data_IF_119081430147
#
_entry.id   IF_119081430147
#
_cell.length_a   1.000
_cell.length_b   1.000
_cell.length_c   1.000
_cell.angle_alpha   90.00
_cell.angle_beta   90.00
_cell.angle_gamma   90.00
#
_symmetry.space_group_name_H-M   'P 1'
#
loop_
_entity.id
_entity.type
_entity.pdbx_description
1 polymer ?
#
# COMPACT_ATOMS: atom_id res chain seq x y z
N UNK A 1 23.92 -12.53 7.27
CA UNK A 1 23.20 -12.09 7.96
C UNK A 1 22.37 -10.51 7.37
N UNK A 2 21.71 -10.22 7.63
CA UNK A 2 21.14 -8.61 6.94
C UNK A 2 21.88 -7.44 7.95
N UNK A 3 22.42 -6.77 7.20
CA UNK A 3 22.76 -5.67 8.55
C UNK A 3 21.31 -5.23 9.44
N UNK A 4 21.53 -5.03 10.55
CA UNK A 4 20.37 -4.08 11.08
C UNK A 4 20.53 -3.09 11.30
N UNK A 5 19.76 -2.10 10.82
CA UNK A 5 20.12 -0.58 10.87
C UNK A 5 20.11 0.05 11.76
N UNK A 6 20.73 0.66 12.49
CA UNK A 6 20.74 1.03 14.27
C UNK A 6 19.42 2.11 14.20
N UNK A 7 18.76 2.96 12.71
CA UNK A 7 17.61 3.40 13.24
C UNK A 7 16.68 3.35 12.14
N UNK A 8 15.57 3.50 12.18
CA UNK A 8 14.29 3.32 11.27
C UNK A 8 14.62 5.03 10.20
N UNK A 9 14.35 4.62 8.59
CA UNK A 9 14.25 5.65 8.22
C UNK A 9 13.73 7.50 8.32
N UNK A 10 14.45 8.43 7.95
CA UNK A 10 13.52 9.78 8.33
C UNK A 10 12.82 9.96 6.99
N UNK A 11 12.56 9.08 6.00
CA UNK A 11 11.36 8.99 4.86
C UNK A 11 10.04 9.09 5.68
N UNK A 12 9.49 10.09 4.36
CA UNK A 12 7.61 10.54 4.87
C UNK A 12 7.46 9.23 4.71
N UNK A 13 6.33 8.95 5.39
CA UNK A 13 4.92 8.16 5.57
C UNK A 13 3.34 8.93 6.06
N UNK A 14 2.78 8.11 5.19
CA UNK A 14 1.58 8.46 5.96
C UNK A 14 0.99 7.44 7.14
N UNK A 15 0.01 7.93 8.12
CA UNK A 15 -0.30 7.13 8.76
C UNK A 15 -1.49 7.69 9.80
N UNK A 16 -2.98 7.26 9.43
CA UNK A 16 -4.31 8.20 9.96
C UNK A 16 -4.17 9.23 9.56
N UNK A 17 -3.91 9.81 8.51
CA UNK A 17 -4.12 11.03 8.04
C UNK A 17 -3.38 11.37 8.16
N UNK A 18 -2.20 11.55 9.05
CA UNK A 18 -0.77 12.34 8.85
C UNK A 18 0.61 11.62 8.16
N UNK A 19 1.22 12.92 7.82
CA UNK A 19 2.44 12.91 7.48
C UNK A 19 3.29 13.08 8.37
N UNK A 20 4.04 11.82 8.13
CA UNK A 20 5.62 12.42 9.46
C UNK A 20 6.74 11.19 9.04
N UNK A 21 7.84 11.50 9.39
CA UNK A 21 8.84 10.92 9.38
C UNK A 21 8.80 9.20 9.56
N UNK A 22 9.26 8.45 8.57
CA UNK A 22 9.26 6.77 9.59
C UNK A 22 9.38 6.39 10.99
N UNK A 23 10.81 7.18 11.55
CA UNK A 23 11.37 6.25 12.65
C UNK A 23 10.20 7.98 13.57
N UNK A 24 8.88 8.44 13.51
CA UNK A 24 8.34 9.05 14.11
C UNK A 24 6.47 8.30 14.50
N UNK A 25 6.55 7.28 13.35
CA UNK A 25 5.40 6.31 13.15
C UNK A 25 5.13 5.76 14.34
N UNK A 26 3.87 5.84 14.93
CA UNK A 26 3.63 5.17 16.17
C UNK A 26 2.55 4.26 16.23
N UNK A 27 2.33 3.00 16.00
CA UNK A 27 0.99 2.01 16.31
C UNK A 27 0.29 2.08 17.51
N UNK A 28 -0.70 1.64 18.20
CA UNK A 28 -1.42 1.29 19.70
C UNK A 28 -0.80 -0.18 19.39
N UNK A 29 -0.18 -0.12 20.27
CA UNK A 29 -0.11 -1.53 21.11
C UNK A 29 -1.30 -2.70 20.68
N UNK A 30 -2.33 -1.99 20.69
CA UNK A 30 -3.87 -2.63 20.92
C UNK A 30 -4.13 -2.29 19.02
N UNK A 31 -3.28 -1.99 18.44
CA UNK A 31 -3.74 -2.12 17.39
C UNK A 31 -3.95 -3.84 16.73
N UNK A 32 -5.63 -4.44 16.13
CA UNK A 32 -5.44 -5.37 15.81
C UNK A 32 -4.46 -6.34 14.56
N UNK A 33 -4.18 -5.34 13.85
CA UNK A 33 -2.61 -5.37 13.00
C UNK A 33 -1.63 -5.76 13.64
N UNK A 34 -0.72 -5.18 14.72
CA UNK A 34 0.24 -5.94 15.67
C UNK A 34 -0.40 -7.37 16.48
N UNK A 35 -1.82 -7.40 16.97
CA UNK A 35 -2.05 -8.64 17.75
C UNK A 35 -1.85 -9.38 17.23
N UNK A 36 -3.31 -9.31 16.09
CA UNK A 36 -3.56 -10.67 15.16
C UNK A 36 -3.12 -11.03 13.90
N UNK A 37 -2.64 -9.91 13.30
CA UNK A 37 -2.05 -9.72 11.88
C UNK A 37 -3.80 -9.58 11.57
N UNK A 38 -4.59 -9.34 12.14
CA UNK A 38 -5.84 -8.86 11.59
C UNK A 38 -5.88 -7.19 10.62
N UNK A 39 -5.38 -7.45 9.42
CA UNK A 39 -4.92 -6.23 8.35
C UNK A 39 -4.43 -7.35 6.77
N UNK A 40 -4.80 -6.41 5.64
CA UNK A 40 -4.30 -6.44 4.62
C UNK A 40 -3.01 -5.59 4.32
N UNK A 41 -2.42 -6.17 3.16
CA UNK A 41 -1.64 -5.06 2.93
C UNK A 41 -1.41 -5.11 0.63
N UNK A 42 -0.86 -3.98 0.19
CA UNK A 42 -0.20 -4.20 -1.14
C UNK A 42 1.10 -3.70 -1.20
N UNK A 43 2.07 -4.05 -2.55
CA UNK A 43 2.91 -3.91 -2.33
C UNK A 43 2.98 -3.62 -3.88
N UNK A 44 2.83 -1.57 -4.32
CA UNK A 44 3.13 -1.30 -5.81
C UNK A 44 4.18 -0.84 -5.84
N UNK A 45 4.76 -1.88 -6.90
CA UNK A 45 6.12 -0.98 -7.45
C UNK A 45 6.32 0.18 -8.26
N UNK A 46 7.33 1.23 -8.49
CA UNK A 46 7.51 2.45 -8.74
C UNK A 46 8.59 2.73 -9.60
N UNK A 47 8.47 2.64 -10.60
CA UNK A 47 9.63 2.80 -11.69
C UNK A 47 9.56 4.47 -12.24
N UNK A 48 10.93 5.38 -11.76
CA UNK A 48 11.23 6.69 -11.91
C UNK A 48 9.76 7.80 -11.89
N UNK A 49 9.35 7.12 -10.52
CA UNK A 49 8.25 8.15 -9.83
C UNK A 49 7.26 7.46 -10.66
N UNK A 50 6.82 6.47 -11.44
CA UNK A 50 5.68 5.88 -11.56
C UNK A 50 5.06 4.88 -11.58
N UNK A 51 3.88 4.90 -10.51
CA UNK A 51 3.78 3.95 -9.58
C UNK A 51 3.05 2.76 -10.87
N UNK A 52 3.12 1.83 -10.91
CA UNK A 52 2.77 -0.09 -11.61
C UNK A 52 2.00 -0.49 -11.88
N UNK A 53 0.88 -0.97 -12.41
CA UNK A 53 -0.40 -1.34 -12.56
C UNK A 53 -1.46 -0.56 -11.22
N UNK A 54 -1.14 0.45 -10.81
CA UNK A 54 -1.75 0.83 -9.65
C UNK A 54 -3.37 0.50 -9.56
N UNK A 55 -3.83 0.50 -10.27
CA UNK A 55 -5.70 0.32 -10.50
C UNK A 55 -5.61 -1.35 -9.80
N UNK A 56 -4.74 -1.81 -10.31
CA UNK A 56 -5.10 -3.47 -10.39
C UNK A 56 -4.77 -3.74 -8.70
N UNK A 57 -3.57 -2.77 -8.52
CA UNK A 57 -3.34 -2.61 -6.71
C UNK A 57 -4.47 -2.78 -5.61
N UNK A 58 -5.07 -1.64 -6.31
CA UNK A 58 -6.28 -1.18 -5.31
C UNK A 58 -7.83 -1.84 -5.63
N UNK A 59 -7.85 -2.47 -6.80
CA UNK A 59 -8.74 -3.14 -6.98
C UNK A 59 -8.46 -4.69 -6.07
N UNK A 60 -7.66 -5.20 -5.84
CA UNK A 60 -7.05 -5.98 -5.12
C UNK A 60 -6.72 -5.87 -3.46
N UNK A 61 -6.10 -4.26 -3.38
CA UNK A 61 -7.00 -4.04 -1.76
C UNK A 61 -8.25 -4.10 -1.80
N UNK A 62 -9.00 -3.68 -2.33
CA UNK A 62 -10.58 -3.80 -2.10
C UNK A 62 -11.56 -5.07 -2.02
N UNK A 63 -10.69 -6.26 -2.64
CA UNK A 63 -11.38 -7.70 -2.64
C UNK A 63 -10.58 -8.05 -1.16
N UNK A 64 -9.48 -8.12 -0.78
CA UNK A 64 -9.18 -8.48 0.71
C UNK A 64 -9.43 -7.66 1.40
N UNK A 65 -9.96 -6.32 1.86
CA UNK A 65 -10.44 -5.46 3.13
C UNK A 65 -11.97 -6.20 2.81
N UNK A 66 -12.91 -6.66 1.84
CA UNK A 66 -13.97 -7.39 1.78
C UNK A 66 -13.79 -8.47 2.65
N UNK A 67 -13.07 -9.89 2.09
CA UNK A 67 -13.01 -11.04 2.59
C UNK A 67 -12.54 -10.45 3.92
N UNK A 68 -12.11 -9.76 4.48
CA UNK A 68 -11.99 -9.68 5.74
C UNK A 68 -13.17 -8.76 6.71
N UNK A 69 -13.80 -8.13 6.19
CA UNK A 69 -14.95 -7.39 6.61
C UNK A 69 -14.65 -6.28 7.18
N UNK A 70 -13.57 -5.65 6.58
CA UNK A 70 -12.60 -4.34 7.16
C UNK A 70 -13.31 -3.15 5.62
N UNK A 71 -13.84 -1.73 6.75
CA UNK A 71 -14.73 -1.26 5.28
C UNK A 71 -13.01 -0.75 4.63
N UNK A 72 -13.06 -0.64 3.70
CA UNK A 72 -12.14 0.46 2.72
C UNK A 72 -12.49 2.29 2.94
N UNK A 73 -11.64 2.80 4.10
CA UNK A 73 -11.69 3.81 4.85
C UNK A 73 -11.27 5.18 3.58
N UNK A 74 -10.59 4.78 2.33
CA UNK A 74 -10.40 5.90 1.51
C UNK A 74 -10.88 5.43 0.12
N UNK A 75 -10.73 6.00 -0.90
CA UNK A 75 -11.50 5.83 -2.52
C UNK A 75 -10.32 5.69 -3.09
N UNK A 76 -10.20 5.27 -4.57
CA UNK A 76 -8.69 5.26 -4.90
C UNK A 76 -8.14 6.25 -5.63
N UNK A 77 -8.90 7.78 -5.63
CA UNK A 77 -7.97 8.79 -5.59
C UNK A 77 -7.73 9.08 -5.15
N UNK A 78 -8.50 8.83 -3.04
CA UNK A 78 -7.56 8.94 -2.02
C UNK A 78 -6.25 8.37 -1.56
N UNK A 79 -6.30 7.09 -2.34
CA UNK A 79 -5.21 6.04 -2.31
C UNK A 79 -3.96 6.41 -3.31
N UNK A 80 -4.17 7.30 -4.56
CA UNK A 80 -3.50 7.67 -5.53
C UNK A 80 -2.90 9.51 -4.93
N UNK A 81 -3.42 10.10 -4.35
CA UNK A 81 -3.27 11.45 -3.68
C UNK A 81 -2.70 11.01 -2.48
N UNK A 82 -2.18 9.93 -1.74
CA UNK A 82 -1.46 9.41 -0.50
C UNK A 82 -0.20 8.85 -1.56
N UNK A 83 -0.41 8.13 -2.44
CA UNK A 83 0.69 7.93 -3.18
C UNK A 83 1.70 8.51 -4.01
N UNK A 84 1.32 9.67 -4.44
CA UNK A 84 1.69 10.60 -5.47
C UNK A 84 2.34 11.12 -4.28
N UNK A 85 1.74 11.97 -3.18
CA UNK A 85 2.28 13.19 -2.20
C UNK A 85 3.80 12.25 -1.74
N UNK A 86 3.79 11.13 -1.78
CA UNK A 86 5.02 10.17 -1.27
C UNK A 86 6.31 10.36 -2.04
N UNK A 87 5.62 10.12 -3.28
CA UNK A 87 6.64 9.50 -4.24
C UNK A 87 7.05 11.19 -4.46
N UNK A 88 6.57 12.68 -4.60
CA UNK A 88 6.73 14.21 -4.65
C UNK A 88 7.61 14.38 -3.60
N UNK A 89 7.71 13.91 -2.45
CA UNK A 89 8.34 14.13 -1.12
C UNK A 89 9.82 13.33 -1.32
N UNK A 90 10.00 12.18 -1.55
CA UNK A 90 11.30 11.66 -2.43
C UNK A 90 12.19 12.58 -2.93
N UNK A 91 13.41 12.60 -2.34
CA UNK A 91 14.65 13.40 -3.22
C UNK A 91 14.87 13.22 -4.88
N UNK A 92 15.26 13.77 -5.74
CA UNK A 92 14.93 13.33 -7.49
C UNK A 92 15.48 12.38 -7.24
N UNK A 93 16.98 12.13 -6.54
CA UNK A 93 17.35 10.76 -6.96
C UNK A 93 17.70 9.93 -6.71
N UNK A 94 16.45 9.67 -6.07
CA UNK A 94 15.83 8.78 -4.86
C UNK A 94 14.35 8.45 -6.20
N UNK A 95 13.83 8.74 -6.72
CA UNK A 95 12.64 8.88 -7.50
C UNK A 95 13.19 8.14 -8.88
N UNK A 96 14.53 8.53 -9.26
CA UNK A 96 14.62 8.14 -10.21
C UNK A 96 14.92 6.52 -10.30
N UNK A 97 15.25 6.14 -9.17
CA UNK A 97 15.58 4.84 -8.56
C UNK A 97 14.24 3.50 -8.65
N UNK A 98 14.72 2.38 -8.25
CA UNK A 98 13.14 1.48 -8.52
C UNK A 98 12.67 1.94 -6.99
N UNK A 99 11.56 2.31 -6.66
CA UNK A 99 10.66 1.98 -5.51
C UNK A 99 9.66 1.22 -5.02
N UNK A 100 9.19 1.10 -4.21
CA UNK A 100 7.58 0.66 -4.26
C UNK A 100 7.07 1.21 -2.65
N UNK A 101 5.73 1.53 -3.19
CA UNK A 101 4.57 1.85 -2.32
C UNK A 101 4.02 0.42 -1.32
N UNK A 102 4.36 0.84 0.01
CA UNK A 102 3.78 -0.63 1.15
C UNK A 102 2.59 0.34 1.16
N UNK A 103 1.38 -0.68 1.55
CA UNK A 103 0.20 0.34 2.03
C UNK A 103 -0.56 -0.92 2.80
N UNK A 104 -0.63 -0.71 4.22
CA UNK A 104 -0.86 -1.56 4.87
C UNK A 104 -2.81 -1.24 5.65
N UNK A 105 -3.58 -1.83 5.91
CA UNK A 105 -5.01 -1.23 6.53
C UNK A 105 -4.98 -2.44 7.54
N UNK A 106 -5.43 -2.42 8.72
CA UNK A 106 -6.12 -3.24 9.73
C UNK A 106 -7.24 -2.70 10.08
N UNK A 107 -7.98 -3.61 10.95
CA UNK A 107 -9.09 -3.22 11.68
C UNK A 107 -9.02 -2.45 12.43
N UNK A 108 -7.94 -2.07 12.93
CA UNK A 108 -8.11 -0.56 14.19
C UNK A 108 -7.69 -1.39 15.02
N UNK A 109 -7.93 -0.04 16.25
CA UNK A 109 -7.71 0.14 17.58
C UNK A 109 -8.41 -0.60 18.50
N UNK A 110 -9.32 -1.92 19.06
CA UNK A 110 -9.68 -2.48 20.49
C UNK A 110 -8.91 -3.30 21.70
N UNK A 111 -9.37 -3.17 22.53
CA UNK A 111 -9.36 -4.24 23.64
C UNK A 111 -9.27 -5.99 22.87
N UNK A 112 -7.83 -6.21 23.77
CA UNK A 112 -7.74 -7.72 23.02
C UNK A 112 -9.07 -8.77 23.05
N UNK A 113 -9.95 -8.87 21.96
CA UNK A 113 -10.33 -9.92 21.72
C UNK A 113 -10.87 -10.56 20.40
N UNK A 114 -11.21 -11.96 20.04
CA UNK A 114 -11.06 -12.60 18.51
C UNK A 114 -12.42 -11.92 18.37
N UNK A 115 -13.05 -11.58 19.04
CA UNK A 115 -14.41 -11.39 17.74
C UNK A 115 -14.06 -10.08 17.24
N UNK A 116 -14.88 -10.08 16.33
CA UNK A 116 -14.85 -8.32 15.00
C UNK A 116 -15.30 -7.19 15.39
N UNK A 117 -14.63 -6.45 15.87
CA UNK A 117 -15.71 -5.31 16.37
C UNK A 117 -16.62 -4.39 15.92
N UNK A 118 -17.74 -3.99 15.78
CA UNK A 118 -17.96 -3.06 15.00
C UNK A 118 -17.62 -1.59 15.03
N UNK A 119 -18.16 -1.07 14.09
CA UNK A 119 -17.93 0.67 13.82
C UNK A 119 -16.47 1.28 14.04
N UNK A 120 -15.00 0.24 14.08
CA UNK A 120 -13.98 0.30 14.37
C UNK A 120 -13.63 1.24 12.85
N UNK A 121 -12.60 2.65 13.38
CA UNK A 121 -12.10 3.06 12.47
C UNK A 121 -10.95 2.14 11.76
N UNK A 122 -10.27 1.54 10.87
CA UNK A 122 -9.37 1.47 10.24
C UNK A 122 -7.87 1.98 10.07
N UNK A 123 -6.92 1.54 10.48
CA UNK A 123 -5.88 2.13 10.73
C UNK A 123 -5.20 1.53 9.04
N UNK A 124 -4.84 3.03 8.75
CA UNK A 124 -3.96 2.94 7.58
C UNK A 124 -2.44 3.74 7.40
N UNK A 125 -1.80 3.00 7.41
CA UNK A 125 -0.10 2.75 6.71
C UNK A 125 0.25 2.67 5.36
N UNK A 126 0.98 3.89 4.94
CA UNK A 126 1.64 3.69 4.03
C UNK A 126 3.04 4.28 3.73
N UNK A 127 4.09 3.85 3.22
CA UNK A 127 4.92 4.19 3.20
C UNK A 127 6.04 3.78 1.44
N UNK A 128 6.72 4.71 1.45
CA UNK A 128 7.98 4.41 0.16
C UNK A 128 9.36 3.76 0.44
N UNK A 129 9.25 2.81 -0.10
CA UNK A 129 10.88 2.00 0.20
C UNK A 129 11.69 1.63 -1.17
N UNK A 130 13.09 2.03 -0.83
CA UNK A 130 13.80 1.75 -1.84
C UNK A 130 13.65 0.11 -2.04
N UNK A 131 13.79 -0.14 -3.60
CA UNK A 131 13.10 -1.42 -3.92
C UNK A 131 14.64 -1.75 -4.91
N UNK A 132 15.01 -2.49 -4.70
CA UNK A 132 16.42 -3.01 -5.70
C UNK A 132 15.76 -3.76 -6.61
N UNK A 133 16.35 -3.69 -8.12
CA UNK A 133 16.01 -4.10 -9.33
C UNK A 133 16.80 -5.28 -9.16
N UNK A 134 15.99 -6.22 -9.92
CA UNK A 134 16.70 -7.65 -10.16
C UNK A 134 17.77 -7.52 -11.05
N UNK A 135 19.34 -7.71 -11.24
CA UNK A 135 20.26 -7.20 -11.81
C UNK A 135 20.50 -7.87 -13.40
N UNK A 136 20.31 -7.62 -14.33
CA UNK A 136 20.38 -8.58 -15.47
C UNK A 136 21.10 -9.64 -15.56
N UNK A 137 22.13 -9.46 -15.12
CA UNK A 137 23.21 -10.36 -14.95
C UNK A 137 22.54 -11.73 -14.29
N UNK A 138 22.00 -11.48 -13.30
CA UNK A 138 20.87 -12.67 -12.17
C UNK A 138 19.50 -13.06 -13.30
N UNK A 139 19.15 -12.26 -13.95
CA UNK A 139 17.96 -12.39 -14.98
C UNK A 139 18.40 -13.83 -16.53
N UNK A 140 20.12 -12.92 -16.83
CA UNK A 140 21.16 -14.17 -18.24
C UNK A 140 20.68 -15.57 -17.54
N UNK A 141 21.31 -15.40 -16.31
CA UNK A 141 21.83 -17.07 -15.84
C UNK A 141 20.51 -17.34 -14.75
N UNK A 142 19.63 -17.06 -14.54
CA UNK A 142 19.01 -18.10 -13.80
C UNK A 142 18.70 -17.88 -12.93
N UNK A 143 18.18 -18.16 -11.71
CA UNK A 143 17.85 -18.71 -9.95
C UNK A 143 17.93 -19.80 -9.29
N UNK A 144 18.44 -20.26 -8.64
CA UNK A 144 17.72 -21.79 -8.03
C UNK A 144 16.67 -21.28 -7.01
N UNK A 145 15.97 -22.05 -6.68
CA UNK A 145 14.73 -22.56 -6.10
C UNK A 145 14.82 -23.42 -5.03
N UNK A 146 14.00 -23.63 -4.02
CA UNK A 146 14.00 -25.18 -3.35
C UNK A 146 12.38 -25.46 -3.45
N UNK A 147 11.87 -26.67 -2.81
CA UNK A 147 10.56 -27.00 -3.18
C UNK A 147 10.59 -27.66 -1.66
N UNK A 148 8.91 -26.71 -1.10
CA UNK A 148 8.29 -27.50 0.37
C UNK A 148 7.37 -28.03 0.14
N UNK A 149 6.33 -27.68 1.67
CA UNK A 149 4.81 -28.35 1.26
C UNK A 149 4.43 -26.77 1.94
N UNK A 150 3.41 -26.31 1.43
CA UNK A 150 2.67 -25.67 1.55
C UNK A 150 1.99 -25.49 3.05
N UNK A 151 2.49 -25.33 4.09
CA UNK A 151 1.83 -25.20 5.33
C UNK A 151 1.19 -24.14 6.16
N UNK A 152 0.80 -23.16 4.82
CA UNK A 152 -0.37 -21.82 5.09
C UNK A 152 -1.89 -22.36 4.38
N UNK A 153 -2.40 -21.38 5.78
CA UNK A 153 -3.69 -21.33 5.87
C UNK A 153 -4.58 -21.72 4.52
N UNK A 154 -5.72 -21.99 4.76
CA UNK A 154 -6.85 -21.93 3.10
C UNK A 154 -7.34 -20.79 2.94
N UNK A 155 -6.83 -19.47 2.95
CA UNK A 155 -7.21 -18.35 2.72
C UNK A 155 -5.91 -17.27 2.37
N UNK A 156 -5.30 -18.05 1.37
CA UNK A 156 -4.22 -17.43 0.75
C UNK A 156 -4.32 -16.85 0.10
N UNK A 157 -5.46 -16.46 -1.07
CA UNK A 157 -6.23 -15.54 -1.87
C UNK A 157 -6.46 -14.43 -0.86
N UNK A 158 -6.28 -14.10 0.01
CA UNK A 158 -6.46 -12.70 0.87
C UNK A 158 -4.80 -12.05 1.25
N UNK A 159 -4.65 -10.76 0.70
CA UNK A 159 -3.27 -10.36 1.04
C UNK A 159 -3.38 -10.06 2.12
N UNK A 160 -2.90 -10.44 3.48
CA UNK A 160 -3.12 -10.66 4.61
C UNK A 160 -1.71 -10.01 5.28
N UNK A 161 -2.11 -9.34 6.26
CA UNK A 161 -0.35 -9.44 7.10
C UNK A 161 -0.13 -10.20 8.15
N UNK A 162 -1.05 -11.86 8.04
CA UNK A 162 -0.87 -13.25 9.11
C UNK A 162 0.39 -13.91 8.18
N UNK A 163 1.88 -12.73 8.31
CA UNK A 163 2.58 -13.74 6.91
C UNK A 163 3.64 -15.00 7.84
N UNK A 164 3.04 -15.16 8.81
CA UNK A 164 4.36 -15.90 9.68
C UNK A 164 4.80 -16.96 8.52
N UNK A 165 3.59 -17.69 8.16
CA UNK A 165 3.36 -18.87 7.26
C UNK A 165 4.99 -18.31 6.21
N UNK A 166 4.61 -17.53 5.28
CA UNK A 166 5.54 -17.04 4.55
C UNK A 166 6.99 -16.79 4.68
N UNK A 167 7.00 -16.38 5.60
CA UNK A 167 8.11 -15.88 6.26
C UNK A 167 8.98 -17.49 6.92
N UNK A 168 8.22 -18.43 7.53
CA UNK A 168 9.35 -19.16 7.52
C UNK A 168 9.50 -19.76 6.23
N UNK A 169 8.15 -19.97 5.28
CA UNK A 169 9.13 -20.77 3.85
C UNK A 169 9.69 -20.21 3.07
N UNK A 170 10.20 -18.59 3.59
CA UNK A 170 11.30 -17.65 2.82
C UNK A 170 12.35 -17.93 3.42
N UNK A 171 12.32 -18.65 4.83
CA UNK A 171 13.33 -19.10 5.36
C UNK A 171 14.03 -19.88 5.31
N UNK A 172 13.12 -20.99 4.21
CA UNK A 172 14.24 -22.17 4.29
C UNK A 172 14.69 -21.73 3.38
N UNK A 173 14.59 -21.21 1.91
CA UNK A 173 15.17 -20.95 0.84
C UNK A 173 16.80 -20.06 1.42
N UNK A 174 16.61 -19.00 2.32
CA UNK A 174 17.18 -18.57 2.66
C UNK A 174 18.76 -19.28 3.13
N UNK A 175 18.00 -20.43 4.03
CA UNK A 175 19.09 -21.55 4.66
C UNK A 175 19.36 -22.41 3.48
N UNK A 176 19.25 -22.41 2.45
CA UNK A 176 19.55 -23.09 1.43
C UNK A 176 20.25 -22.40 0.29
N UNK A 177 20.49 -21.56 0.43
CA UNK A 177 21.03 -20.19 -0.79
C UNK A 177 20.27 -19.91 -2.01
N UNK A 178 18.87 -19.96 -1.82
CA UNK A 178 18.15 -20.40 -2.66
C UNK A 178 17.64 -18.54 -2.85
N UNK A 179 16.76 -18.54 -4.05
CA UNK A 179 15.86 -17.29 -4.02
C UNK A 179 14.80 -17.39 -4.16
N UNK A 180 14.05 -18.25 -3.84
CA UNK A 180 12.89 -18.74 -3.48
C UNK A 180 12.54 -19.67 -2.85
N UNK A 181 11.47 -20.35 -2.00
CA UNK A 181 10.78 -21.57 -2.01
C UNK A 181 9.51 -22.01 -2.50
N UNK A 182 9.96 -22.81 -3.40
CA UNK A 182 8.25 -23.08 -4.18
C UNK A 182 7.63 -24.04 -3.53
N UNK A 183 5.93 -23.63 -3.27
CA UNK A 183 5.58 -24.80 -2.53
C UNK A 183 4.38 -25.72 -2.95
N UNK A 184 4.32 -26.64 -2.56
CA UNK A 184 3.14 -27.52 -3.01
C UNK A 184 2.09 -28.16 -1.79
N UNK A 185 0.78 -27.86 -1.94
CA UNK A 185 -0.05 -28.50 -1.63
C UNK A 185 -0.69 -30.27 -1.64
N UNK A 186 -0.25 -30.91 -0.87
CA UNK A 186 -0.11 -32.22 -1.52
C UNK A 186 0.89 -32.32 -2.55
N UNK A 187 0.33 -33.15 -3.95
CA UNK A 187 1.01 -32.99 -4.87
C UNK A 187 0.53 -31.28 -5.58
N UNK A 188 0.32 -30.55 -5.60
CA UNK A 188 -0.37 -29.85 -6.41
C UNK A 188 0.71 -28.52 -6.05
N UNK A 189 1.35 -27.76 -7.34
CA UNK A 189 2.01 -26.51 -7.35
C UNK A 189 1.01 -25.29 -6.53
N UNK A 190 1.19 -24.72 -5.76
CA UNK A 190 0.76 -23.55 -5.02
C UNK A 190 1.27 -22.08 -5.62
N UNK A 191 1.58 -21.73 -4.59
CA UNK A 191 3.06 -20.61 -5.24
C UNK A 191 3.86 -20.40 -4.53
N UNK A 192 4.91 -19.87 -4.71
CA UNK A 192 6.43 -19.42 -3.90
C UNK A 192 6.16 -18.69 -2.85
N UNK A 193 7.25 -18.71 -1.27
CA UNK A 193 7.13 -17.50 0.18
C UNK A 193 6.12 -16.77 -0.45
N UNK A 194 6.73 -15.51 -1.44
CA UNK A 194 6.37 -13.99 -2.15
C UNK A 194 6.27 -14.00 -3.61
N UNK A 195 6.33 -15.10 -4.38
CA UNK A 195 5.79 -15.09 -5.69
C UNK A 195 4.91 -15.77 -6.60
N UNK A 196 4.12 -15.79 -7.42
CA UNK A 196 3.72 -17.04 -8.03
C UNK A 196 4.59 -17.83 -8.97
N UNK A 197 4.09 -19.26 -9.43
CA UNK A 197 4.97 -19.71 -10.23
C UNK A 197 4.31 -20.00 -11.60
N UNK A 198 5.26 -20.07 -12.63
CA UNK A 198 4.78 -20.32 -13.86
C UNK A 198 5.43 -21.30 -14.62
N UNK A 199 4.84 -22.55 -15.20
CA UNK A 199 5.19 -23.28 -16.07
C UNK A 199 5.38 -23.87 -17.17
N UNK A 200 6.45 -24.25 -17.58
CA UNK A 200 6.25 -23.94 -19.35
C UNK A 200 6.65 -25.41 -19.78
N UNK A 201 5.89 -25.69 -20.91
CA UNK A 201 5.73 -27.17 -21.21
C UNK A 201 5.14 -27.11 -22.66
N UNK A 202 6.27 -27.82 -23.44
CA UNK A 202 5.75 -27.48 -25.03
C UNK A 202 5.29 -26.08 -25.73
N UNK A 203 6.02 -25.21 -25.20
CA UNK A 203 5.63 -23.73 -25.71
C UNK A 203 3.99 -23.09 -25.45
N UNK A 204 3.74 -23.85 -24.13
CA UNK A 204 2.44 -23.29 -23.47
C UNK A 204 3.04 -22.55 -22.05
N UNK A 205 2.47 -21.48 -21.72
CA UNK A 205 2.49 -21.45 -20.27
C UNK A 205 1.35 -21.85 -19.49
N UNK A 206 1.75 -22.17 -18.05
CA UNK A 206 0.86 -22.35 -17.27
C UNK A 206 0.83 -22.05 -15.72
N UNK A 207 -0.46 -21.89 -15.10
CA UNK A 207 0.04 -21.46 -13.57
C UNK A 207 -1.42 -21.98 -13.08
N UNK A 208 -1.10 -21.84 -11.68
CA UNK A 208 -2.17 -22.59 -10.91
C UNK A 208 -3.70 -21.49 -11.16
N UNK A 209 -4.83 -21.98 -10.87
CA UNK A 209 -6.09 -21.63 -10.83
C UNK A 209 -6.10 -20.01 -9.93
N UNK A 210 -7.14 -19.23 -9.98
CA UNK A 210 -7.25 -18.10 -9.01
C UNK A 210 -8.58 -18.84 -8.22
N UNK A 211 -8.10 -19.43 -7.22
CA UNK A 211 -8.81 -20.72 -6.36
C UNK A 211 -8.24 -19.65 -4.53
N UNK A 212 -8.92 -19.95 -3.42
CA UNK A 212 -8.69 -19.63 -2.21
C UNK A 212 -7.33 -19.69 -1.63
N UNK A 213 -6.77 -20.97 -2.49
CA UNK A 213 -5.27 -21.52 -1.81
C UNK A 213 -4.08 -20.49 -2.49
N UNK A 214 -4.01 -19.63 -3.35
CA UNK A 214 -3.22 -18.72 -3.64
C UNK A 214 -3.25 -17.33 -4.25
N UNK A 215 -2.35 -16.53 -3.75
CA UNK A 215 -2.78 -15.27 -4.01
C UNK A 215 -2.74 -15.12 -5.54
N UNK A 216 -3.46 -14.29 -6.35
CA UNK A 216 -3.93 -13.35 -7.35
C UNK A 216 -3.17 -12.45 -7.66
N UNK A 217 -1.96 -13.11 -8.40
CA UNK A 217 -1.08 -11.92 -8.15
C UNK A 217 -1.40 -10.89 -9.09
N UNK A 218 -0.89 -9.48 -9.23
CA UNK A 218 -1.37 -8.74 -10.59
C UNK A 218 -0.92 -8.85 -11.48
N UNK A 219 0.22 -9.95 -11.54
CA UNK A 219 1.07 -10.61 -12.45
C UNK A 219 0.59 -11.63 -13.34
N UNK A 220 -0.60 -11.93 -13.14
CA UNK A 220 -1.52 -13.40 -13.55
C UNK A 220 -2.20 -12.22 -14.77
N UNK A 221 -2.51 -11.42 -14.38
CA UNK A 221 -3.88 -10.39 -15.59
C UNK A 221 -2.32 -10.24 -17.16
N UNK A 222 -1.38 -9.40 -16.03
CA UNK A 222 -0.40 -8.95 -17.06
C UNK A 222 0.66 -9.98 -18.03
N UNK A 223 0.25 -11.08 -17.05
CA UNK A 223 1.53 -12.29 -17.85
C UNK A 223 0.46 -13.23 -19.11
N UNK A 224 -0.92 -12.84 -19.25
CA UNK A 224 -1.86 -13.67 -19.62
C UNK A 224 -1.56 -12.70 -21.01
N UNK A 225 -1.99 -11.35 -20.85
CA UNK A 225 -1.98 -10.07 -21.85
C UNK A 225 -0.43 -10.28 -22.85
N UNK A 226 1.11 -10.41 -21.99
CA UNK A 226 1.65 -10.77 -22.76
C UNK A 226 1.68 -11.77 -23.35
N UNK A 227 1.17 -13.20 -22.93
CA UNK A 227 0.96 -14.24 -23.82
C UNK A 227 0.23 -14.04 -25.22
N UNK A 228 -1.00 -13.61 -24.71
CA UNK A 228 -2.08 -13.13 -26.26
C UNK A 228 -1.17 -11.93 -27.13
N UNK A 229 -0.67 -10.97 -26.48
CA UNK A 229 0.27 -10.39 -27.41
C UNK A 229 1.26 -10.95 -27.99
N UNK A 230 2.38 -11.72 -27.66
CA UNK A 230 3.15 -12.91 -28.08
C UNK A 230 2.36 -14.29 -28.71
N UNK A 231 1.22 -14.40 -29.18
CA UNK A 231 1.05 -15.76 -29.36
C UNK A 231 0.84 -16.95 -28.54
N UNK A 232 1.41 -16.71 -27.57
CA UNK A 232 2.04 -17.57 -26.60
C UNK A 232 0.70 -18.52 -26.10
N UNK A 233 0.56 -19.88 -26.50
CA UNK A 233 -0.61 -20.49 -25.43
C UNK A 233 -0.71 -20.25 -23.69
N UNK A 234 -1.59 -19.87 -23.19
CA UNK A 234 -1.79 -19.53 -21.63
C UNK A 234 -3.37 -20.31 -20.74
N UNK A 235 -3.13 -20.59 -19.96
CA UNK A 235 -3.70 -21.69 -19.16
C UNK A 235 -3.42 -21.52 -17.99
N UNK A 236 -4.73 -21.07 -17.03
CA UNK A 236 -4.78 -21.61 -15.46
C UNK A 236 -5.34 -22.84 -15.27
N UNK A 237 -4.49 -23.89 -14.39
CA UNK A 237 -4.77 -25.13 -14.32
C UNK A 237 -4.47 -25.33 -12.64
N UNK A 238 -4.69 -27.26 -12.51
CA UNK A 238 -3.67 -27.40 -11.48
C UNK A 238 -2.80 -28.00 -12.26
N UNK A 239 -1.23 -27.82 -11.24
CA UNK A 239 0.07 -28.66 -12.17
C UNK A 239 0.34 -29.59 -10.87
N UNK A 240 1.02 -30.75 -11.81
CA UNK A 240 1.40 -31.45 -10.99
C UNK A 240 2.83 -31.25 -10.29
N UNK A 241 3.39 -31.95 -9.05
CA UNK A 241 4.62 -31.78 -8.87
C UNK A 241 6.01 -32.26 -9.76
N UNK A 242 5.44 -33.60 -10.81
CA UNK A 242 6.33 -34.02 -11.43
C UNK A 242 6.33 -33.03 -12.90
N UNK A 243 5.39 -32.60 -13.43
CA UNK A 243 4.93 -31.72 -14.00
C UNK A 243 5.86 -30.31 -14.11
N UNK A 244 6.08 -30.10 -12.64
CA UNK A 244 6.35 -28.58 -12.52
C UNK A 244 8.12 -29.17 -12.45
N UNK A 245 8.53 -29.91 -11.87
CA UNK A 245 10.50 -30.86 -12.26
C UNK A 245 10.63 -31.02 -13.39
N UNK A 246 9.35 -31.87 -14.40
CA UNK A 246 9.82 -32.18 -16.02
C UNK A 246 9.09 -30.96 -16.71
N UNK A 247 9.32 -29.28 -16.27
CA UNK A 247 8.65 -28.53 -17.29
C UNK A 247 9.96 -27.81 -18.14
N UNK A 248 9.52 -27.09 -19.31
CA UNK A 248 10.71 -26.88 -20.07
C UNK A 248 11.37 -25.51 -19.68
N UNK A 249 10.75 -24.48 -19.38
CA UNK A 249 11.19 -23.52 -18.23
C UNK A 249 10.02 -23.47 -16.88
N UNK A 250 10.64 -22.70 -15.68
CA UNK A 250 10.01 -22.48 -14.82
C UNK A 250 10.34 -20.75 -14.40
N UNK A 251 9.57 -19.94 -14.25
CA UNK A 251 9.27 -18.33 -14.19
C UNK A 251 8.73 -18.44 -12.38
N UNK A 252 9.45 -17.12 -11.93
CA UNK A 252 8.68 -16.44 -10.99
C UNK A 252 7.77 -15.05 -11.27
N UNK A 253 6.77 -14.44 -10.71
CA UNK A 253 6.81 -13.46 -10.48
C UNK A 253 6.11 -13.00 -9.29
N UNK A 254 6.28 -11.70 -9.06
CA UNK A 254 6.21 -10.87 -7.95
C UNK A 254 6.03 -8.92 -8.02
N UNK A 255 5.71 -8.51 -7.48
CA UNK A 255 6.12 -7.20 -7.36
C UNK A 255 7.78 -6.93 -7.57
N UNK A 256 8.58 -7.26 -6.94
CA UNK A 256 9.53 -6.98 -6.31
C UNK A 256 10.53 -7.52 -7.72
N UNK A 257 10.35 -8.68 -8.39
CA UNK A 257 10.63 -9.60 -8.66
C UNK A 257 10.61 -9.52 -10.24
N UNK A 258 9.88 -8.89 -10.52
CA UNK A 258 8.66 -8.77 -12.06
C UNK A 258 8.41 -10.26 -12.76
N UNK A 259 9.22 -10.79 -13.61
CA UNK A 259 9.43 -11.94 -13.93
C UNK A 259 10.89 -12.52 -13.87
N UNK A 260 11.04 -13.38 -13.66
CA UNK A 260 12.46 -14.28 -12.94
C UNK A 260 12.51 -15.64 -13.21
N UNK A 261 13.12 -16.16 -14.30
CA UNK A 261 13.98 -17.66 -14.39
C UNK A 261 14.31 -18.68 -13.41
N UNK A 262 13.39 -19.76 -12.93
CA UNK A 262 14.24 -20.43 -12.31
C UNK A 262 14.88 -21.92 -12.91
N UNK A 263 16.18 -22.15 -12.64
CA UNK A 263 17.29 -22.86 -13.67
C UNK A 263 16.90 -23.80 -12.97
N UNK A 264 17.16 -23.91 -11.82
CA UNK A 264 17.43 -25.07 -10.83
C UNK A 264 16.35 -25.39 -9.99
N UNK A 265 15.71 -26.57 -9.53
CA UNK A 265 14.79 -26.55 -8.41
C UNK A 265 15.28 -28.42 -7.64
N UNK A 266 15.67 -27.58 -6.05
CA UNK A 266 15.79 -28.80 -4.89
C UNK A 266 17.49 -29.52 -5.91
N UNK A 267 18.22 -28.42 -6.66
CA UNK A 267 19.77 -28.97 -7.10
C UNK A 267 19.30 -29.27 -8.42
N UNK A 268 18.03 -29.94 -8.59
CA UNK A 268 18.01 -30.37 -10.31
C UNK A 268 17.60 -29.40 -11.34
N UNK A 269 18.18 -29.64 -12.62
CA UNK A 269 18.02 -28.59 -13.19
C UNK A 269 16.50 -28.87 -14.00
N UNK A 270 16.15 -27.41 -14.62
CA UNK A 270 14.90 -26.84 -15.39
C UNK A 270 15.27 -27.32 -16.79
N UNK A 271 14.79 -27.78 -17.16
CA UNK A 271 14.67 -27.93 -18.39
C UNK A 271 16.01 -28.19 -19.38
N UNK A 272 16.28 -27.21 -20.01
CA UNK A 272 18.58 -26.76 -19.82
C UNK A 272 19.22 -26.54 -19.36
N UNK A 273 18.52 -26.03 -17.71
CA UNK A 273 19.22 -25.37 -16.93
C UNK A 273 19.85 -24.14 -17.00
N UNK A 274 19.08 -23.39 -18.11
CA UNK A 274 19.32 -21.95 -18.39
C UNK A 274 17.82 -21.30 -18.95
N UNK A 275 17.83 -20.08 -19.10
CA UNK A 275 16.69 -18.88 -18.63
C UNK A 275 16.26 -19.67 -20.66
N UNK A 276 14.86 -19.62 -20.69
CA UNK A 276 14.15 -20.50 -21.98
C UNK A 276 14.15 -18.98 -23.45
N UNK A 277 13.44 -19.25 -24.35
CA UNK A 277 12.75 -18.06 -25.25
C UNK A 277 11.22 -17.67 -24.80
N UNK A 278 10.66 -18.46 -23.86
CA UNK A 278 9.23 -18.20 -23.74
C UNK A 278 9.56 -17.27 -22.34
N UNK A 279 10.27 -17.51 -21.20
CA UNK A 279 11.28 -16.44 -20.70
C UNK A 279 11.35 -15.38 -21.35
N UNK A 280 12.52 -14.90 -22.28
CA UNK A 280 12.82 -14.11 -22.86
C UNK A 280 11.40 -13.27 -23.68
N UNK A 281 10.79 -13.70 -23.73
CA UNK A 281 9.10 -13.08 -24.50
C UNK A 281 8.63 -12.25 -23.50
N UNK A 282 8.31 -13.59 -22.07
CA UNK A 282 7.74 -12.87 -20.82
C UNK A 282 8.42 -11.56 -20.91
N UNK A 283 10.04 -11.64 -20.31
CA UNK A 283 10.52 -10.44 -19.98
C UNK A 283 10.61 -9.24 -20.85
N UNK A 284 10.94 -9.57 -22.02
CA UNK A 284 10.29 -8.15 -22.75
C UNK A 284 9.04 -7.70 -22.84
N UNK A 285 7.90 -8.33 -22.95
CA UNK A 285 6.45 -8.00 -23.07
C UNK A 285 6.76 -7.25 -21.52
N UNK A 286 7.19 -7.36 -20.28
CA UNK A 286 7.11 -7.29 -19.04
C UNK A 286 7.50 -5.47 -19.45
N UNK A 287 8.74 -5.34 -20.02
CA UNK A 287 9.78 -4.33 -20.16
C UNK A 287 8.93 -3.16 -21.12
N UNK A 288 8.01 -3.72 -22.38
CA UNK A 288 7.62 -2.62 -23.02
C UNK A 288 5.86 -2.46 -22.24
N UNK A 289 5.27 -3.06 -21.09
CA UNK A 289 4.26 -2.73 -20.28
C UNK A 289 5.20 -1.86 -19.00
N UNK A 290 5.94 -1.73 -18.94
CA UNK A 290 6.46 -0.60 -17.45
C UNK A 290 6.63 0.69 -18.95
N UNK A 291 7.01 0.70 -19.88
CA UNK A 291 7.58 1.67 -21.15
C UNK A 291 5.86 2.42 -21.18
N UNK A 292 5.15 1.48 -21.63
CA UNK A 292 3.88 2.06 -21.79
C UNK A 292 2.72 2.24 -20.56
N UNK A 293 3.36 1.84 -19.64
CA UNK A 293 2.47 2.56 -17.83
C UNK A 293 3.27 4.08 -17.68
N UNK A 294 5.06 4.04 -18.15
CA UNK A 294 5.60 5.45 -18.10
C UNK A 294 5.04 6.59 -19.05
N UNK A 295 4.52 6.14 -20.34
CA UNK A 295 3.80 6.92 -21.47
C UNK A 295 2.39 7.53 -21.03
N UNK A 296 1.73 6.91 -20.60
CA UNK A 296 0.13 6.80 -20.29
C UNK A 296 0.13 7.82 -19.12
N UNK A 297 0.73 8.21 -18.05
CA UNK A 297 1.22 8.85 -17.18
C UNK A 297 1.69 10.19 -17.37
N UNK A 298 2.59 10.00 -18.79
CA UNK A 298 2.99 11.47 -19.18
C UNK A 298 2.48 11.99 -19.78
N UNK A 299 1.26 11.06 -20.27
CA UNK A 299 0.20 11.92 -21.05
C UNK A 299 -0.81 12.67 -20.39
N UNK A 300 -0.75 12.35 -19.39
CA UNK A 300 -1.84 12.68 -18.48
C UNK A 300 -1.29 13.96 -17.87
N UNK A 301 -0.43 13.67 -17.77
CA UNK A 301 0.69 15.36 -17.39
C UNK A 301 0.92 16.06 -18.46
N UNK A 302 1.23 15.83 -19.61
CA UNK A 302 1.39 17.09 -20.84
C UNK A 302 -0.22 17.16 -21.20
N UNK A 303 -0.90 16.80 -20.61
CA UNK A 303 -2.27 17.26 -21.21
C UNK A 303 -3.21 18.65 -20.39
N UNK A 304 -2.44 18.47 -19.29
CA UNK A 304 -2.48 19.62 -17.64
C UNK A 304 -2.09 20.49 -18.40
N UNK A 305 -2.62 21.19 -19.11
CA UNK A 305 -2.83 22.74 -19.06
C UNK A 305 -3.27 23.38 -17.46
N UNK A 306 -2.42 24.44 -16.75
CA UNK A 306 -2.84 24.71 -16.20
C UNK A 306 -4.78 25.22 -16.09
N UNK A 307 -5.31 24.63 -15.15
CA UNK A 307 -6.71 24.59 -15.51
C UNK A 307 -7.13 26.18 -15.04
N UNK A 308 -7.70 27.11 -15.82
CA UNK A 308 -8.43 27.72 -16.20
C UNK A 308 -9.39 27.64 -15.11
N UNK A 309 -9.92 27.27 -13.97
CA UNK A 309 -11.11 27.30 -12.88
C UNK A 309 -11.79 26.66 -13.67
N UNK A 310 -12.44 25.59 -14.02
CA UNK A 310 -14.26 24.86 -14.04
C UNK A 310 -14.94 24.68 -12.56
N UNK A 311 -15.47 25.63 -12.92
CA UNK A 311 -17.18 24.93 -11.52
C UNK A 311 -17.67 23.57 -12.19
N UNK A 312 -17.95 22.61 -11.35
CA UNK A 312 -18.86 22.14 -10.75
C UNK A 312 -18.68 20.63 -9.87
N UNK A 313 -19.73 20.56 -8.79
CA UNK A 313 -20.19 19.56 -7.93
C UNK A 313 -19.19 18.92 -7.26
N UNK A 314 -18.73 19.58 -6.63
CA UNK A 314 -18.40 18.37 -4.61
C UNK A 314 -19.55 18.91 -3.95
N UNK A 315 -19.46 17.43 -3.64
CA UNK A 315 -20.52 17.61 -2.92
C UNK A 315 -21.25 18.90 -1.91
N UNK A 316 -22.22 19.26 -1.87
CA UNK A 316 -22.83 20.31 -1.35
C UNK A 316 -22.13 20.45 0.01
N UNK A 317 -21.03 21.59 0.90
CA UNK A 317 -21.58 22.11 2.21
C UNK A 317 -22.52 22.58 2.56
N UNK A 318 -23.31 21.85 3.48
CA UNK A 318 -25.01 22.33 4.00
C UNK A 318 -24.53 23.73 4.75
N UNK A 319 -23.40 24.32 4.83
CA UNK A 319 -23.05 25.72 5.02
C UNK A 319 -23.30 26.40 4.27
N UNK A 320 -24.33 27.48 3.76
CA UNK A 320 -23.87 28.44 2.89
C UNK A 320 -22.84 29.79 3.12
N UNK A 321 -22.21 30.12 2.54
CA UNK A 321 -21.15 31.07 2.69
C UNK A 321 -21.51 32.32 2.29
N UNK A 322 -21.26 33.85 2.40
CA UNK A 322 -20.66 33.53 4.37
C UNK A 322 -21.88 33.33 4.95
N UNK A 323 -21.17 32.97 6.12
CA UNK A 323 -22.15 32.61 7.44
C UNK A 323 -21.42 33.11 8.96
N UNK A 324 -22.27 32.58 9.58
CA UNK A 324 -21.67 33.48 11.45
C UNK A 324 -21.60 31.73 11.86
N UNK A 325 -20.34 31.52 11.75
CA UNK A 325 -19.78 29.53 11.99
C UNK A 325 -19.18 29.74 13.82
N UNK A 326 -20.10 28.88 14.47
CA UNK A 326 -19.35 28.96 15.99
C UNK A 326 -18.43 27.16 16.19
N UNK A 327 -17.28 27.75 16.37
CA UNK A 327 -16.50 26.71 16.32
C UNK A 327 -16.24 26.90 18.24
N UNK A 328 -16.04 25.50 18.51
CA UNK A 328 -15.81 25.30 20.24
C UNK A 328 -14.79 24.70 20.77
N UNK A 329 -13.93 25.08 21.14
CA UNK A 329 -12.51 24.39 21.46
C UNK A 329 -12.42 24.18 22.88
N UNK A 330 -11.58 23.63 23.54
CA UNK A 330 -11.10 23.14 24.63
C UNK A 330 -9.74 22.60 25.25
N UNK A 331 -9.48 23.20 26.02
CA UNK A 331 -8.61 23.08 26.65
C UNK A 331 -8.26 22.76 28.02
N UNK A 332 -6.93 22.63 28.50
CA UNK A 332 -6.31 22.60 29.69
C UNK A 332 -6.46 24.00 30.20
N UNK A 333 -6.88 24.52 31.66
CA UNK A 333 -7.01 25.83 32.38
C UNK A 333 -6.02 26.27 32.23
N UNK A 334 -5.34 26.80 31.54
CA UNK A 334 -4.10 27.54 31.88
C UNK A 334 -3.94 28.89 31.37
N UNK A 335 -3.17 29.72 31.68
CA UNK A 335 -3.21 31.70 31.66
C UNK A 335 -3.00 31.55 30.12
N UNK A 336 -3.49 32.66 29.27
CA UNK A 336 -3.04 32.82 28.02
C UNK A 336 -4.22 31.81 26.70
N UNK A 337 -4.73 31.01 27.32
CA UNK A 337 -5.69 30.12 26.81
C UNK A 337 -6.51 30.72 25.47
N UNK A 338 -7.84 31.50 26.25
CA UNK A 338 -8.23 32.09 25.95
C UNK A 338 -7.67 33.34 24.48
N UNK A 339 -6.68 33.37 24.84
CA UNK A 339 -5.88 34.86 24.12
C UNK A 339 -5.24 34.10 22.53
N UNK A 340 -4.71 33.21 23.03
CA UNK A 340 -4.39 32.46 21.85
C UNK A 340 -5.43 31.94 20.85
N UNK A 341 -6.11 31.26 21.24
CA UNK A 341 -8.11 31.19 20.44
C UNK A 341 -8.51 32.34 19.89
N UNK A 342 -8.21 33.48 19.96
CA UNK A 342 -8.60 34.46 19.58
C UNK A 342 -7.74 35.31 18.50
N UNK A 343 -6.31 34.93 18.76
CA UNK A 343 -5.42 34.98 18.22
C UNK A 343 -5.35 34.42 16.69
N UNK A 344 -5.75 33.34 17.09
CA UNK A 344 -6.10 31.95 15.79
C UNK A 344 -7.45 32.55 14.92
N UNK A 345 -8.18 32.78 15.85
CA UNK A 345 -9.15 33.33 15.24
C UNK A 345 -9.30 34.59 14.07
N UNK A 346 -8.42 35.77 14.72
CA UNK A 346 -7.49 37.20 13.87
C UNK A 346 -7.51 37.08 13.09
N UNK A 347 -6.34 35.67 12.47
CA UNK A 347 -5.03 35.49 11.68
C UNK A 347 -6.22 34.63 10.76
N UNK A 348 -7.36 33.89 10.85
CA UNK A 348 -8.32 34.22 9.64
C UNK A 348 -9.66 34.92 8.76
N UNK A 349 -10.10 35.25 10.28
CA UNK A 349 -11.28 36.48 10.15
C UNK A 349 -10.53 37.67 10.53
N UNK A 350 -10.12 38.66 9.57
CA UNK A 350 -9.79 39.84 10.41
C UNK A 350 -10.86 40.82 10.99
N UNK A 351 -12.56 40.30 10.74
CA UNK A 351 -12.96 41.03 11.26
C UNK A 351 -13.58 40.49 12.19
N UNK A 352 -13.10 39.38 12.48
CA UNK A 352 -13.19 38.36 13.94
C UNK A 352 -13.29 39.44 15.50
N UNK A 353 -14.34 39.60 16.10
CA UNK A 353 -15.18 39.91 17.49
C UNK A 353 -14.79 39.40 18.63
N UNK A 354 -13.37 39.95 19.30
CA UNK A 354 -13.80 38.94 20.45
C UNK A 354 -14.42 39.17 22.00
N UNK A 355 -15.13 39.94 21.70
CA UNK A 355 -16.47 40.08 22.37
C UNK A 355 -17.04 38.96 22.74
N UNK A 356 -17.40 38.45 21.62
CA UNK A 356 -18.45 37.49 21.04
C UNK A 356 -17.68 36.37 21.18
N UNK A 357 -16.63 35.83 22.60
CA UNK A 357 -16.85 35.10 23.00
C UNK A 357 -17.18 34.73 24.05
N UNK A 358 -17.26 33.29 24.15
CA UNK A 358 -18.10 32.57 24.84
C UNK A 358 -17.22 31.54 25.94
N UNK A 359 -17.12 31.17 26.81
CA UNK A 359 -16.41 30.72 28.24
C UNK A 359 -17.13 29.99 28.79
N UNK A 360 -16.63 27.93 29.22
CA UNK A 360 -17.18 27.30 29.62
C UNK A 360 -16.42 26.73 30.47
N UNK A 361 -16.31 26.84 31.93
CA UNK A 361 -15.83 25.81 32.82
C UNK A 361 -16.20 24.34 32.22
N UNK A 362 -15.35 23.25 32.55
CA UNK A 362 -15.63 21.77 33.11
C UNK A 362 -16.28 21.92 34.04
N UNK A 363 -17.00 20.48 34.11
CA UNK A 363 -17.71 20.21 35.82
C UNK A 363 -16.58 20.05 36.87
N UNK A 364 -15.32 19.23 36.61
CA UNK A 364 -14.34 19.45 37.13
C UNK A 364 -13.39 20.14 37.32
N UNK A 365 -13.27 21.59 36.93
CA UNK A 365 -12.81 22.84 36.66
C UNK A 365 -11.67 22.82 36.45
N UNK A 366 -10.60 21.24 35.86
CA UNK A 366 -9.40 21.95 35.50
C UNK A 366 -9.39 21.53 33.54
N UNK A 367 -10.61 21.86 32.90
CA UNK A 367 -10.46 22.40 31.20
C UNK A 367 -11.43 23.67 31.03
N UNK A 368 -11.57 24.31 30.18
CA UNK A 368 -11.95 25.63 29.91
C UNK A 368 -12.67 25.42 28.50
N UNK A 369 -13.42 25.48 27.96
CA UNK A 369 -14.20 25.55 26.65
C UNK A 369 -14.43 26.81 26.18
N UNK A 370 -14.03 27.33 25.10
CA UNK A 370 -14.18 28.41 24.36
C UNK A 370 -14.70 27.93 23.30
N UNK A 371 -16.01 28.93 22.57
CA UNK A 371 -16.50 28.79 21.55
C UNK A 371 -16.18 30.36 21.02
N UNK A 372 -15.90 30.17 19.76
CA UNK A 372 -15.42 31.47 18.78
C UNK A 372 -16.40 31.33 17.19
N UNK A 373 -16.92 32.52 17.60
CA UNK A 373 -17.83 32.83 16.52
C UNK A 373 -17.52 33.27 14.97
N UNK A 374 -16.49 32.54 14.21
CA UNK A 374 -15.45 33.24 13.31
C UNK A 374 -16.83 33.79 11.75
N UNK A 375 -16.47 34.74 11.40
CA UNK A 375 -17.27 34.43 9.48
C UNK A 375 -16.43 33.98 8.63
N UNK A 376 -17.26 32.48 8.26
CA UNK A 376 -16.98 31.89 7.37
C UNK A 376 -17.43 32.19 5.95
N UNK A 377 -16.28 32.24 5.32
CA UNK A 377 -16.04 33.27 3.72
C UNK A 377 -16.12 32.02 2.98
N UNK A 378 -15.13 30.72 3.23
CA UNK A 378 -15.41 29.40 2.70
C UNK A 378 -15.25 28.23 2.95
N UNK A 379 -15.22 27.04 2.65
CA UNK A 379 -14.77 25.94 3.09
C UNK A 379 -13.80 25.80 3.28
N UNK A 380 -12.76 25.95 3.05
CA UNK A 380 -11.30 26.20 3.06
C UNK A 380 -10.77 27.30 4.18
N UNK A 381 -11.03 28.47 4.55
CA UNK A 381 -10.75 29.22 5.67
C UNK A 381 -11.37 28.47 7.03
N UNK A 382 -12.52 27.54 6.75
CA UNK A 382 -13.27 27.10 7.75
C UNK A 382 -11.88 25.74 8.25
N UNK A 383 -11.58 24.84 7.08
CA UNK A 383 -10.46 23.47 7.19
C UNK A 383 -9.29 24.33 7.61
N UNK A 384 -9.03 25.58 7.62
CA UNK A 384 -7.62 26.08 7.88
C UNK A 384 -7.68 26.55 9.13
N UNK A 385 -8.70 27.50 9.86
CA UNK A 385 -8.92 27.68 10.98
C UNK A 385 -8.87 26.55 11.85
N UNK A 386 -9.44 25.42 11.56
CA UNK A 386 -10.16 23.56 12.45
C UNK A 386 -8.45 22.93 12.44
N UNK A 387 -7.64 23.42 11.03
CA UNK A 387 -6.34 23.28 11.68
C UNK A 387 -5.13 23.82 12.58
N UNK A 388 -5.35 24.78 12.26
CA UNK A 388 -4.21 26.07 13.47
C UNK A 388 -4.74 25.43 14.66
N UNK A 389 -6.35 25.70 15.15
CA UNK A 389 -6.75 25.41 16.48
C UNK A 389 -6.18 23.86 16.99
N UNK A 390 -6.30 23.23 15.92
CA UNK A 390 -5.90 21.56 16.26
C UNK A 390 -4.33 21.32 16.72
N UNK A 391 -3.72 22.17 16.07
CA UNK A 391 -2.09 22.04 15.83
C UNK A 391 -1.32 22.89 16.96
N UNK A 392 -2.16 23.45 18.43
CA UNK A 392 -2.42 24.60 18.73
C UNK A 392 -1.61 24.12 20.13
N UNK A 393 -0.58 23.77 20.96
CA UNK A 393 -0.23 22.95 22.60
C UNK A 393 -1.34 23.23 23.32
N UNK A 394 -1.94 24.24 23.38
CA UNK A 394 -2.63 24.27 24.83
C UNK A 394 -4.36 23.62 24.09
N UNK A 395 -4.86 23.36 22.89
CA UNK A 395 -6.31 22.72 22.79
C UNK A 395 -5.72 21.27 22.51
N UNK A 396 -6.98 20.53 23.31
CA UNK A 396 -6.93 19.48 23.26
C UNK A 396 -8.18 18.87 22.40
N UNK A 397 -9.39 19.65 22.08
CA UNK A 397 -10.19 19.11 21.30
C UNK A 397 -10.81 20.39 20.54
N UNK A 398 -10.67 20.33 19.39
CA UNK A 398 -12.09 21.53 18.60
C UNK A 398 -13.18 20.32 17.58
N UNK A 399 -14.00 21.01 18.16
CA UNK A 399 -15.52 20.19 17.90
C UNK A 399 -16.44 20.87 17.24
#
# INVERSE_FOLDING_TARGET
>A
MHPIAEAPPDSLCYLDGAYAPLRDAKISVLDRGFIFGDGVYEVVPVYGGVPFCFEEHMARLDRSLAELRIANPLTHDGWHAIAARLIEASPADQRAAVQALYFQVTRGVAPREHAMPQGLTPTVFVMLNPMKPVPDAVRAKGVACVSAQDFRWQKAHIKSTSLLGAVLARQISVEAGAAETIMFRGDWLSEASSSNVWVVKDGAVSGPPKDELVLAGIRYGLIERICAEAGIPFSLRRIGRDEVFGADELMLSSASKEVLPVVTLDGQPIGAGRPGPIFQALDAGYRRAKERSAQDQGSDSMTATPPDTPTEARKESLIEYPSKFPIKVMGAKADGFVHAITQIAEQFDPAFDATTVELRNSKAGNYLGVTITVTATSREQLDDIYRALTAHPMVKVVL
#
